data_IF_034071450137
#
_entry.id   IF_034071450137
#
_cell.length_a   1.000
_cell.length_b   1.000
_cell.length_c   1.000
_cell.angle_alpha   90.00
_cell.angle_beta   90.00
_cell.angle_gamma   90.00
#
_symmetry.space_group_name_H-M   'P 1'
#
loop_
_entity.id
_entity.type
_entity.pdbx_description
1 polymer ?
#
# COMPACT_ATOMS: atom_id res chain seq x y z
N UNK A 1 -52.21 2.34 33.30
CA UNK A 1 -51.14 3.13 32.45
C UNK A 1 -51.65 4.64 33.29
N UNK A 2 -50.10 5.05 33.16
CA UNK A 2 -49.87 6.22 33.40
C UNK A 2 -48.88 6.21 34.60
N UNK A 3 -47.44 6.44 34.90
CA UNK A 3 -46.81 6.60 35.55
C UNK A 3 -45.37 6.74 34.69
N UNK A 4 -44.61 8.30 35.22
CA UNK A 4 -44.08 8.66 36.48
C UNK A 4 -43.91 10.14 35.74
N UNK A 5 -44.16 11.30 36.81
CA UNK A 5 -42.83 12.17 36.40
C UNK A 5 -42.40 12.54 37.85
N UNK A 6 -41.26 12.36 38.30
CA UNK A 6 -40.29 12.97 39.48
C UNK A 6 -38.91 13.36 38.89
N UNK A 7 -38.89 14.28 38.84
CA UNK A 7 -37.69 14.74 38.89
C UNK A 7 -36.77 15.38 40.19
N UNK A 8 -35.57 14.22 39.98
CA UNK A 8 -34.99 14.31 41.16
C UNK A 8 -33.42 14.80 40.50
N UNK A 9 -33.15 16.24 41.61
CA UNK A 9 -32.27 16.88 41.33
C UNK A 9 -30.76 16.16 42.46
N UNK A 10 -29.52 16.03 42.03
CA UNK A 10 -28.28 15.18 42.42
C UNK A 10 -27.11 16.54 42.53
N UNK A 11 -26.74 16.51 44.15
CA UNK A 11 -25.63 18.12 44.14
C UNK A 11 -24.42 17.21 43.79
N UNK A 12 -23.56 18.38 43.51
CA UNK A 12 -22.40 18.12 42.87
C UNK A 12 -21.60 18.53 44.37
N UNK A 13 -20.30 17.28 44.61
CA UNK A 13 -19.48 17.48 45.51
C UNK A 13 -18.00 17.40 45.30
N UNK A 14 -17.22 18.17 44.97
CA UNK A 14 -16.26 17.97 45.06
C UNK A 14 -15.40 17.67 46.26
N UNK A 15 -14.46 16.79 46.23
CA UNK A 15 -13.15 16.42 46.86
C UNK A 15 -12.43 15.75 46.33
N UNK A 16 -10.86 16.48 46.29
CA UNK A 16 -10.02 16.13 45.87
C UNK A 16 -8.99 14.90 46.39
N UNK A 17 -8.45 14.22 45.69
CA UNK A 17 -7.09 13.06 46.68
C UNK A 17 -5.91 12.97 45.71
N UNK A 18 -4.87 13.54 45.82
CA UNK A 18 -3.59 13.10 45.21
C UNK A 18 -2.94 11.44 45.72
N UNK A 19 -2.64 11.41 44.88
CA UNK A 19 -2.12 9.81 44.97
C UNK A 19 -0.66 9.53 44.66
N UNK A 20 0.75 10.00 45.70
CA UNK A 20 1.99 9.88 45.12
C UNK A 20 2.34 8.52 45.19
N UNK A 21 2.37 7.86 43.62
CA UNK A 21 2.76 6.26 43.77
C UNK A 21 4.22 6.58 43.92
N UNK A 22 4.68 5.31 44.98
CA UNK A 22 5.53 5.12 45.08
C UNK A 22 6.27 3.49 44.28
N UNK A 23 6.93 3.51 43.23
CA UNK A 23 7.17 2.76 42.43
C UNK A 23 8.56 2.07 42.82
N UNK A 24 8.01 0.49 43.85
CA UNK A 24 9.10 -0.27 43.65
C UNK A 24 9.63 -1.35 42.53
N UNK A 25 11.18 -1.17 42.04
CA UNK A 25 10.97 -2.40 41.22
C UNK A 25 11.08 -3.62 41.17
N UNK A 26 10.49 -4.23 40.34
CA UNK A 26 9.96 -5.80 40.06
C UNK A 26 11.04 -6.51 39.67
N UNK A 27 12.01 -7.47 40.39
CA UNK A 27 12.71 -8.48 39.96
C UNK A 27 12.20 -9.57 38.74
N UNK A 28 12.93 -9.86 37.68
CA UNK A 28 12.48 -11.04 36.92
C UNK A 28 13.20 -12.10 36.38
N UNK A 29 13.11 -12.85 37.91
CA UNK A 29 13.88 -13.69 37.55
C UNK A 29 13.11 -14.83 36.56
N UNK A 30 14.37 -15.74 35.86
CA UNK A 30 13.91 -16.45 34.56
C UNK A 30 12.80 -17.42 34.86
N UNK A 31 11.73 -17.81 33.73
CA UNK A 31 11.74 -18.62 33.21
C UNK A 31 10.34 -18.58 32.05
N UNK A 32 10.72 -18.52 30.62
CA UNK A 32 9.52 -18.69 30.01
C UNK A 32 10.42 -18.25 28.60
N UNK A 33 10.14 -19.55 27.59
CA UNK A 33 10.87 -19.94 26.07
C UNK A 33 9.59 -18.45 25.31
N UNK A 34 9.72 -17.43 25.19
CA UNK A 34 9.18 -16.84 23.97
C UNK A 34 9.89 -17.25 22.79
N UNK A 35 8.74 -17.66 22.03
CA UNK A 35 8.96 -18.13 20.36
C UNK A 35 9.85 -16.74 19.72
N UNK A 36 10.60 -16.43 19.70
CA UNK A 36 11.19 -15.11 19.26
C UNK A 36 10.51 -15.28 17.77
N UNK A 37 9.91 -14.33 17.45
CA UNK A 37 9.33 -13.60 16.59
C UNK A 37 10.37 -12.36 15.93
N UNK A 38 10.94 -12.89 14.93
CA UNK A 38 11.74 -12.73 14.20
C UNK A 38 11.26 -10.98 14.19
N UNK A 39 11.99 -10.17 14.30
CA UNK A 39 11.52 -8.74 13.69
C UNK A 39 12.03 -8.66 12.30
N UNK A 40 10.72 -8.51 11.71
CA UNK A 40 10.69 -8.26 10.07
C UNK A 40 11.23 -7.21 10.22
N UNK A 41 12.28 -6.88 10.27
CA UNK A 41 12.80 -5.29 9.25
C UNK A 41 12.26 -4.85 8.29
N UNK A 42 11.63 -4.20 8.48
CA UNK A 42 11.29 -2.86 7.61
C UNK A 42 11.96 -2.15 7.53
N UNK A 43 13.22 -2.01 7.36
CA UNK A 43 14.50 -0.99 7.10
C UNK A 43 14.52 -0.97 5.57
N UNK A 44 13.80 -0.24 5.16
CA UNK A 44 13.59 -0.10 4.00
C UNK A 44 13.10 0.98 3.16
N UNK A 45 13.21 2.34 4.36
CA UNK A 45 12.54 3.69 4.06
C UNK A 45 13.71 4.40 3.90
N UNK A 46 14.88 4.58 3.73
CA UNK A 46 15.98 5.17 3.44
C UNK A 46 16.58 4.99 1.91
N UNK A 47 16.06 5.52 1.15
CA UNK A 47 16.49 5.21 -0.15
C UNK A 47 15.32 5.74 -1.09
N UNK A 48 15.51 6.98 -1.94
CA UNK A 48 14.60 7.49 -2.67
C UNK A 48 15.55 6.78 -4.36
N UNK A 49 15.66 5.75 -3.93
CA UNK A 49 16.09 5.57 -5.20
C UNK A 49 15.41 4.51 -5.86
N UNK A 50 14.89 4.17 -7.06
CA UNK A 50 13.85 3.10 -7.30
C UNK A 50 13.87 1.95 -7.13
N UNK A 51 12.70 1.27 -6.85
CA UNK A 51 12.56 0.20 -6.03
C UNK A 51 13.05 -1.09 -7.34
N UNK A 52 13.68 -2.20 -6.93
CA UNK A 52 14.73 -3.09 -7.58
C UNK A 52 13.57 -4.03 -8.61
N UNK A 53 13.62 -4.32 -9.42
CA UNK A 53 12.50 -4.76 -9.98
C UNK A 53 12.39 -6.73 -9.27
N UNK A 54 11.56 -7.21 -9.14
CA UNK A 54 11.29 -8.51 -8.62
C UNK A 54 12.28 -9.52 -9.55
N UNK A 55 12.93 -10.08 -8.56
CA UNK A 55 13.91 -11.68 -9.06
C UNK A 55 12.68 -12.54 -9.06
N UNK A 56 12.33 -12.78 -10.54
CA UNK A 56 11.16 -14.09 -10.77
C UNK A 56 12.28 -15.03 -11.41
N UNK A 57 12.63 -15.88 -10.40
CA UNK A 57 13.14 -17.72 -10.72
C UNK A 57 12.45 -18.04 -12.40
N UNK A 58 13.51 -18.84 -13.01
CA UNK A 58 12.86 -19.38 -14.59
C UNK A 58 11.79 -20.22 -14.41
N UNK A 59 11.71 -21.26 -13.14
CA UNK A 59 11.33 -21.64 -13.25
C UNK A 59 9.33 -21.48 -12.40
N UNK A 60 9.47 -20.33 -12.40
CA UNK A 60 8.46 -19.59 -11.68
C UNK A 60 7.06 -20.41 -12.17
N UNK A 61 6.35 -20.97 -10.73
CA UNK A 61 4.72 -21.11 -11.44
C UNK A 61 3.79 -19.35 -11.41
N UNK A 62 2.90 -19.00 -12.33
CA UNK A 62 2.13 -18.09 -11.72
C UNK A 62 1.20 -18.33 -11.20
N UNK A 63 1.38 -17.37 -9.90
CA UNK A 63 0.24 -17.20 -9.10
C UNK A 63 -1.35 -16.95 -9.69
N UNK A 64 -2.26 -17.35 -8.87
CA UNK A 64 -3.44 -16.41 -8.78
C UNK A 64 -4.11 -15.62 -8.18
N UNK A 65 -4.59 -14.28 -8.81
CA UNK A 65 -4.50 -13.42 -8.71
C UNK A 65 -5.78 -13.71 -8.08
N UNK A 66 -6.28 -12.42 -6.67
CA UNK A 66 -7.78 -12.45 -6.73
C UNK A 66 -8.32 -11.38 -7.33
N UNK A 67 -9.93 -10.92 -7.45
CA UNK A 67 -10.59 -10.30 -7.67
C UNK A 67 -10.68 -8.79 -7.82
N UNK A 68 -10.04 -8.62 -6.10
CA UNK A 68 -9.25 -7.21 -5.95
C UNK A 68 -7.94 -6.81 -6.67
N UNK A 69 -6.96 -7.99 -7.03
CA UNK A 69 -5.75 -7.39 -7.61
C UNK A 69 -6.26 -7.83 -9.12
N UNK A 70 -6.56 -8.28 -9.62
CA UNK A 70 -6.50 -8.14 -10.98
C UNK A 70 -7.61 -6.90 -11.33
N UNK A 71 -8.42 -6.03 -10.35
CA UNK A 71 -8.80 -4.92 -11.07
C UNK A 71 -7.95 -3.52 -10.89
N UNK A 72 -7.57 -3.75 -9.32
CA UNK A 72 -6.50 -2.84 -9.30
C UNK A 72 -5.24 -2.99 -10.74
N UNK A 73 -5.11 -3.70 -10.78
CA UNK A 73 -3.72 -3.99 -11.83
C UNK A 73 -4.58 -3.74 -13.33
N UNK A 74 -5.62 -3.48 -13.95
CA UNK A 74 -6.31 -3.19 -14.91
C UNK A 74 -6.04 -1.87 -14.83
N UNK A 75 -6.59 -1.40 -13.62
CA UNK A 75 -6.96 0.30 -13.62
C UNK A 75 -5.45 1.02 -13.19
N UNK A 76 -4.69 0.03 -13.33
CA UNK A 76 -2.85 0.59 -13.10
C UNK A 76 -3.09 0.54 -14.68
N UNK A 77 -2.46 -0.19 -15.13
CA UNK A 77 -2.22 -0.30 -16.42
C UNK A 77 -3.37 0.25 -17.49
N UNK A 78 -4.18 0.23 -17.19
CA UNK A 78 -4.71 1.92 -18.17
C UNK A 78 -4.44 3.38 -17.97
N UNK A 79 -4.33 3.82 -16.67
CA UNK A 79 -3.49 4.77 -16.17
C UNK A 79 -2.22 4.87 -17.07
N UNK A 80 -1.18 3.55 -16.83
CA UNK A 80 0.04 3.90 -16.97
C UNK A 80 0.05 3.78 -18.85
N UNK A 81 -0.77 3.12 -19.43
CA UNK A 81 -0.88 3.25 -21.26
C UNK A 81 -1.27 4.79 -21.36
N UNK A 82 -2.02 5.33 -20.63
CA UNK A 82 -2.55 6.90 -20.85
C UNK A 82 -1.36 7.68 -20.95
N UNK A 83 -0.42 7.05 -19.37
CA UNK A 83 1.04 8.06 -19.49
C UNK A 83 1.73 7.66 -20.77
N UNK A 84 1.42 6.84 -21.34
CA UNK A 84 2.42 6.75 -22.53
C UNK A 84 2.08 7.90 -23.72
N UNK A 85 1.12 8.68 -23.43
CA UNK A 85 1.31 9.82 -24.32
C UNK A 85 1.63 11.47 -23.93
N UNK A 86 2.20 10.82 -22.24
CA UNK A 86 2.79 12.10 -22.05
C UNK A 86 4.56 12.04 -22.83
N UNK A 87 5.08 10.94 -23.14
CA UNK A 87 6.34 11.11 -23.74
C UNK A 87 6.31 11.75 -25.08
N UNK A 88 5.16 11.76 -25.64
CA UNK A 88 5.06 12.73 -27.21
C UNK A 88 4.25 14.00 -26.78
N UNK A 89 4.87 14.51 -25.47
CA UNK A 89 3.79 15.80 -25.05
C UNK A 89 2.55 15.90 -25.25
N UNK A 90 1.39 15.04 -25.39
CA UNK A 90 0.29 15.65 -25.94
C UNK A 90 -0.58 15.48 -24.19
N UNK A 91 0.30 15.37 -22.96
CA UNK A 91 -0.74 15.63 -21.55
C UNK A 91 0.23 16.92 -21.01
N UNK A 92 -0.94 17.44 -20.71
CA UNK A 92 -0.59 18.85 -19.49
C UNK A 92 -0.32 18.55 -18.23
N UNK A 93 -0.03 19.30 -17.60
CA UNK A 93 0.64 18.71 -15.99
C UNK A 93 -0.41 18.38 -14.90
N UNK A 94 -2.64 19.21 -15.50
CA UNK A 94 -3.00 18.78 -14.56
C UNK A 94 -3.24 17.08 -15.26
N UNK A 95 -3.10 17.01 -16.54
CA UNK A 95 -3.74 15.19 -16.83
C UNK A 95 -2.53 14.03 -16.50
N UNK A 96 -1.15 14.69 -16.02
CA UNK A 96 -0.08 13.91 -15.83
C UNK A 96 -0.88 13.70 -14.01
N UNK A 97 -0.64 14.84 -13.46
CA UNK A 97 -1.27 14.53 -11.89
C UNK A 97 -2.52 13.86 -11.99
N UNK A 98 -3.47 14.10 -12.62
CA UNK A 98 -4.91 12.95 -12.68
C UNK A 98 -4.58 11.49 -12.74
N UNK A 99 -3.34 11.37 -14.08
CA UNK A 99 -3.05 9.69 -14.08
C UNK A 99 -2.50 9.23 -12.96
N UNK A 100 -1.37 9.83 -12.58
CA UNK A 100 -0.71 9.64 -11.30
C UNK A 100 -1.59 9.25 -10.12
N UNK A 101 -2.66 10.27 -9.32
CA UNK A 101 -3.61 10.59 -8.73
C UNK A 101 -4.40 8.92 -8.91
N UNK A 102 -4.63 8.26 -10.14
CA UNK A 102 -5.40 7.02 -10.97
C UNK A 102 -4.61 5.95 -10.32
N UNK A 103 -3.33 6.11 -10.29
CA UNK A 103 -2.55 4.98 -9.93
C UNK A 103 -2.09 4.66 -8.10
N UNK A 104 -2.71 5.82 -7.48
CA UNK A 104 -2.34 5.60 -6.42
C UNK A 104 -3.86 5.54 -5.89
N UNK A 105 -4.77 5.35 -6.37
CA UNK A 105 -6.00 4.77 -5.99
C UNK A 105 -6.34 3.75 -6.32
N UNK A 106 -5.79 3.12 -7.56
CA UNK A 106 -5.71 1.95 -7.52
C UNK A 106 -5.14 0.70 -6.43
N UNK A 107 -3.75 1.65 -5.84
CA UNK A 107 -3.19 0.90 -5.41
C UNK A 107 -3.66 1.06 -3.76
N UNK A 108 -4.61 2.28 -3.52
CA UNK A 108 -5.27 2.28 -2.12
C UNK A 108 -6.41 0.99 -2.20
N UNK A 109 -7.13 0.64 -3.59
CA UNK A 109 -8.02 -0.22 -3.43
C UNK A 109 -7.26 -1.39 -3.13
N UNK A 110 -6.55 -2.05 -4.09
CA UNK A 110 -5.76 -3.11 -3.52
C UNK A 110 -5.39 -3.58 -2.07
N UNK A 111 -4.84 -2.67 -1.66
CA UNK A 111 -4.75 -2.47 0.09
C UNK A 111 -5.80 -2.74 0.91
N UNK A 112 -6.72 -1.89 0.26
CA UNK A 112 -8.26 -2.29 1.55
C UNK A 112 -8.77 -3.67 0.92
N UNK A 113 -8.38 -3.72 -0.03
CA UNK A 113 -9.43 -5.09 -1.04
C UNK A 113 -9.20 -6.44 -0.97
N UNK A 114 -7.59 -6.45 -1.83
CA UNK A 114 -6.45 -7.83 -1.55
C UNK A 114 -6.61 -8.73 -0.48
N UNK A 115 -6.96 -9.49 -0.71
CA UNK A 115 -6.69 -11.09 0.88
C UNK A 115 -5.60 -12.15 -0.34
N UNK A 116 -4.72 -11.75 -0.92
CA UNK A 116 -3.71 -12.94 -1.28
C UNK A 116 -2.66 -13.53 -0.17
N UNK A 117 -2.48 -14.69 -0.34
CA UNK A 117 -1.44 -15.67 0.57
C UNK A 117 0.18 -14.68 0.81
N UNK A 118 0.62 -14.62 1.83
CA UNK A 118 1.60 -13.82 2.22
C UNK A 118 2.71 -13.73 0.77
N UNK A 119 2.94 -15.13 -0.11
CA UNK A 119 4.10 -15.01 -0.75
C UNK A 119 3.99 -14.38 -1.90
N UNK A 120 2.53 -14.69 -2.77
CA UNK A 120 2.86 -13.52 -3.51
C UNK A 120 1.80 -12.21 -3.39
N UNK A 121 1.75 -11.59 -1.89
CA UNK A 121 1.42 -10.48 -1.83
C UNK A 121 3.10 -9.75 -1.60
N UNK A 122 4.20 -10.83 -0.84
CA UNK A 122 5.57 -10.30 -0.90
C UNK A 122 6.30 -9.81 -2.02
N UNK A 123 5.52 -10.97 -3.32
CA UNK A 123 6.03 -10.18 -4.26
C UNK A 123 5.59 -9.15 -5.07
N UNK A 124 4.33 -8.71 -5.13
CA UNK A 124 3.29 -8.15 -6.20
C UNK A 124 3.82 -6.36 -5.22
N UNK A 125 4.52 -6.58 -3.82
CA UNK A 125 5.10 -5.34 -3.18
C UNK A 125 5.96 -4.41 -4.04
N UNK A 126 7.22 -5.59 -4.48
CA UNK A 126 8.05 -4.60 -5.35
C UNK A 126 7.85 -4.19 -7.08
N UNK A 127 6.27 -4.62 -6.92
CA UNK A 127 5.67 -4.53 -8.25
C UNK A 127 4.93 -2.67 -7.94
N UNK A 128 4.30 -2.93 -6.89
CA UNK A 128 3.48 -1.37 -6.14
C UNK A 128 4.17 -0.52 -5.49
N UNK A 129 5.22 -0.46 -5.60
CA UNK A 129 6.64 0.31 -4.96
C UNK A 129 6.82 0.96 -6.51
N UNK A 130 7.19 0.18 -7.26
CA UNK A 130 7.65 1.13 -8.88
C UNK A 130 6.94 1.86 -9.03
N UNK A 131 5.17 1.51 -9.40
CA UNK A 131 4.24 2.13 -9.83
C UNK A 131 4.37 3.16 -8.94
N UNK A 132 4.32 2.93 -7.69
CA UNK A 132 3.73 4.15 -6.87
C UNK A 132 4.63 5.14 -6.63
N UNK A 133 6.23 4.85 -6.53
CA UNK A 133 7.06 5.61 -6.91
C UNK A 133 7.28 6.49 -8.25
N UNK A 134 6.85 5.81 -9.29
CA UNK A 134 6.43 6.38 -10.66
C UNK A 134 5.51 7.30 -10.80
N UNK A 135 4.57 7.40 -10.11
CA UNK A 135 3.43 8.08 -9.58
C UNK A 135 3.60 9.08 -9.23
N UNK A 136 4.15 9.09 -7.88
CA UNK A 136 4.99 10.05 -6.98
C UNK A 136 5.60 10.85 -7.62
N UNK A 137 7.05 10.47 -8.43
CA UNK A 137 7.46 11.18 -9.12
C UNK A 137 7.03 12.13 -10.34
N UNK A 138 5.90 11.65 -11.06
CA UNK A 138 5.15 12.42 -11.65
C UNK A 138 4.33 13.37 -11.21
N UNK A 139 3.75 13.72 -9.91
CA UNK A 139 3.30 14.18 -9.24
C UNK A 139 3.92 15.62 -8.81
N UNK A 140 4.94 15.14 -8.64
CA UNK A 140 5.92 16.20 -7.86
C UNK A 140 6.83 16.71 -9.14
N UNK A 141 6.76 16.23 -9.61
CA UNK A 141 7.11 16.74 -11.45
C UNK A 141 6.47 16.57 -12.47
N UNK A 142 5.66 17.19 -13.07
CA UNK A 142 4.65 16.53 -13.66
C UNK A 142 5.27 16.76 -15.51
N UNK A 143 6.54 17.62 -15.27
CA UNK A 143 6.93 17.56 -16.92
C UNK A 143 8.18 16.37 -17.18
N UNK A 144 8.13 15.86 -16.48
CA UNK A 144 9.07 14.37 -15.99
C UNK A 144 8.35 13.28 -17.33
N UNK A 145 9.18 12.81 -17.94
CA UNK A 145 8.42 11.75 -18.78
C UNK A 145 9.27 10.30 -18.16
N UNK A 146 10.44 10.25 -18.02
CA UNK A 146 11.46 8.97 -17.39
C UNK A 146 10.57 8.32 -16.61
N UNK A 147 10.16 8.21 -15.34
CA UNK A 147 9.45 7.24 -14.71
C UNK A 147 7.96 6.80 -15.30
N UNK A 148 7.53 6.66 -16.99
CA UNK A 148 6.79 5.71 -17.42
C UNK A 148 7.39 4.85 -17.59
N UNK A 149 8.60 4.71 -18.10
CA UNK A 149 9.29 3.64 -18.35
C UNK A 149 8.83 1.96 -17.43
N UNK A 150 9.74 2.81 -16.17
CA UNK A 150 9.86 1.71 -15.11
C UNK A 150 8.54 1.64 -14.59
N UNK A 151 7.45 2.33 -14.98
CA UNK A 151 5.85 2.13 -14.45
C UNK A 151 5.38 0.80 -15.34
N UNK A 152 5.54 0.85 -16.78
CA UNK A 152 5.58 -0.26 -17.85
C UNK A 152 6.05 -1.21 -17.61
N UNK A 153 7.55 -1.50 -16.89
CA UNK A 153 8.36 -2.68 -16.88
C UNK A 153 7.39 -3.31 -15.27
N UNK A 154 7.30 -2.75 -14.49
CA UNK A 154 6.50 -3.23 -13.28
C UNK A 154 5.56 -3.50 -13.74
N UNK A 155 4.90 -3.29 -14.82
CA UNK A 155 3.22 -3.92 -15.22
C UNK A 155 3.89 -5.45 -16.03
N UNK A 156 4.59 -5.22 -16.77
CA UNK A 156 5.03 -6.23 -17.34
C UNK A 156 5.74 -7.36 -15.98
N UNK A 157 6.25 -7.08 -15.55
CA UNK A 157 6.56 -8.35 -14.21
C UNK A 157 5.48 -8.51 -13.45
N UNK A 158 4.57 -7.75 -13.52
CA UNK A 158 2.95 -8.42 -12.50
C UNK A 158 2.48 -9.40 -13.55
N UNK A 159 2.09 -9.03 -15.26
CA UNK A 159 2.03 -10.33 -16.47
C UNK A 159 3.05 -11.90 -15.29
N UNK A 160 4.37 -11.28 -15.81
CA UNK A 160 5.33 -12.77 -15.44
C UNK A 160 5.24 -13.09 -13.91
N UNK A 161 4.31 -12.60 -12.63
CA UNK A 161 4.15 -12.86 -11.38
C UNK A 161 2.87 -13.63 -11.54
N UNK A 162 1.88 -13.21 -12.10
CA UNK A 162 0.69 -13.99 -11.93
C UNK A 162 -0.15 -14.19 -13.11
N UNK A 163 -0.63 -15.17 -12.79
CA UNK A 163 -2.25 -15.76 -14.02
C UNK A 163 -3.32 -14.62 -14.45
N UNK A 164 -3.03 -13.84 -14.69
CA UNK A 164 -4.30 -12.78 -15.29
C UNK A 164 -4.36 -12.93 -16.65
N UNK A 165 -5.32 -13.36 -16.92
CA UNK A 165 -5.42 -13.96 -18.46
C UNK A 165 -6.38 -12.84 -19.47
N UNK A 166 -7.29 -11.60 -18.53
CA UNK A 166 -7.60 -10.38 -18.89
C UNK A 166 -6.95 -9.33 -18.73
N UNK A 167 -5.49 -9.09 -18.63
CA UNK A 167 -4.46 -8.38 -17.95
C UNK A 167 -3.37 -8.38 -19.43
N UNK A 168 -4.11 -7.10 -20.18
CA UNK A 168 -3.14 -6.15 -21.32
C UNK A 168 -1.84 -5.52 -20.56
N UNK A 169 -0.65 -6.26 -20.65
CA UNK A 169 0.62 -5.28 -20.87
C UNK A 169 0.38 -3.80 -21.22
N UNK A 170 0.99 -2.67 -20.92
CA UNK A 170 0.76 -1.49 -21.60
C UNK A 170 1.89 -1.09 -22.53
N UNK A 171 1.51 -1.09 -23.55
CA UNK A 171 2.77 -0.23 -24.92
C UNK A 171 3.54 -1.51 -25.53
N UNK A 172 3.06 -2.89 -25.31
CA UNK A 172 3.39 -4.38 -26.03
C UNK A 172 3.04 -4.27 -27.31
#
# INVERSE_FOLDING_TARGET
MKRVTAMMIVPMLLWGGEVAATYAPVDHGAAGQHVAHQPVDHAAHAGHGASPAPEIAADHVRWQPDAPLREGMRRMAAAVEALGHHEHAHLDPVQVRKLADAVNGAAAYMFANCKLDPEPDAALHDVLARLMGGARALADNPAATAPVAPMRAALADYARLFDDPEFVVPGG
#
